data_IF_566006936748
#
_entry.id   IF_566006936748
#
_cell.length_a   1.000
_cell.length_b   1.000
_cell.length_c   1.000
_cell.angle_alpha   90.00
_cell.angle_beta   90.00
_cell.angle_gamma   90.00
#
_symmetry.space_group_name_H-M   'P 1'
#
loop_
_entity.id
_entity.type
_entity.pdbx_description
1 polymer ?
#
# COMPACT_ATOMS: atom_id res chain seq x y z
N UNK A 1 7.81 32.11 0.10
CA UNK A 1 6.00 31.14 -0.42
C UNK A 1 6.55 29.65 0.33
N UNK A 2 5.81 29.60 1.44
CA UNK A 2 5.26 28.33 1.76
C UNK A 2 5.41 27.09 0.96
N UNK A 3 6.25 26.19 1.52
CA UNK A 3 6.27 25.06 0.53
C UNK A 3 5.19 24.33 0.45
N UNK A 4 4.32 23.71 -0.36
CA UNK A 4 2.87 23.12 -0.66
C UNK A 4 3.55 21.98 0.27
N UNK A 5 2.99 20.70 1.02
CA UNK A 5 3.02 19.35 1.79
C UNK A 5 2.70 18.49 0.46
N UNK A 6 3.57 17.84 0.38
CA UNK A 6 3.16 16.67 -0.58
C UNK A 6 3.11 14.88 -0.19
N UNK A 7 1.97 14.26 -0.11
CA UNK A 7 1.54 12.77 0.22
C UNK A 7 1.50 12.13 -0.70
N UNK A 8 2.60 11.28 -0.70
CA UNK A 8 2.72 10.49 -1.53
C UNK A 8 1.95 8.86 -0.80
N UNK A 9 1.06 8.29 -1.38
CA UNK A 9 -0.29 7.35 -1.18
C UNK A 9 0.00 6.42 -1.83
N UNK A 10 0.47 5.45 -1.47
CA UNK A 10 0.18 3.36 -2.00
C UNK A 10 -1.27 3.36 -2.66
N UNK A 11 -1.07 2.09 -3.42
CA UNK A 11 -2.88 1.72 -3.60
C UNK A 11 -2.80 0.42 -2.67
N UNK A 12 -2.02 -0.17 -3.20
CA UNK A 12 -1.99 -1.95 -2.71
C UNK A 12 -2.14 -1.78 -0.90
N UNK A 13 -3.32 -2.54 -0.07
CA UNK A 13 -2.89 -2.32 1.56
C UNK A 13 -3.29 -0.76 1.95
N UNK A 14 -3.42 0.14 1.67
CA UNK A 14 -3.32 1.48 1.76
C UNK A 14 -5.08 2.19 0.65
N UNK A 15 -4.92 2.13 -0.20
CA UNK A 15 -5.82 2.77 -0.93
C UNK A 15 -7.47 1.52 -1.42
N UNK A 16 -6.55 0.06 -1.86
CA UNK A 16 -7.28 -0.79 -2.26
C UNK A 16 -7.04 -1.94 -1.16
N UNK A 17 -7.38 -2.57 -0.80
CA UNK A 17 -7.97 -4.01 -0.32
C UNK A 17 -7.38 -5.35 -0.22
N UNK A 18 -6.22 -5.00 -1.29
CA UNK A 18 -5.77 -6.30 -2.00
C UNK A 18 -5.41 -7.49 -1.01
N UNK A 19 -5.00 -7.36 0.03
CA UNK A 19 -4.76 -8.39 0.65
C UNK A 19 -6.19 -9.47 1.21
N UNK A 20 -7.10 -8.54 1.04
CA UNK A 20 -8.61 -9.33 1.28
C UNK A 20 -8.96 -10.06 0.15
N UNK A 21 -9.02 -9.41 -0.72
CA UNK A 21 -8.85 -9.87 -2.13
C UNK A 21 -8.22 -11.06 -2.41
N UNK A 22 -7.46 -11.58 -2.46
CA UNK A 22 -6.20 -12.14 -2.95
C UNK A 22 -6.73 -13.82 -2.06
N UNK A 23 -7.22 -13.23 -0.29
CA UNK A 23 -7.59 -14.14 0.78
C UNK A 23 -8.83 -14.95 -0.06
N UNK A 24 -9.71 -13.67 -0.34
CA UNK A 24 -10.90 -14.27 -0.46
C UNK A 24 -11.15 -14.80 -2.08
N UNK A 25 -10.24 -14.81 -3.63
CA UNK A 25 -9.90 -15.67 -4.29
C UNK A 25 -8.80 -16.59 -3.95
N UNK A 26 -8.22 -17.08 -3.21
CA UNK A 26 -7.66 -17.88 -2.69
C UNK A 26 -8.78 -19.15 -2.66
N UNK A 27 -9.65 -18.90 -1.05
CA UNK A 27 -10.82 -19.51 -0.48
C UNK A 27 -11.78 -20.03 -1.68
N UNK A 28 -12.18 -19.15 -2.54
CA UNK A 28 -13.10 -19.45 -3.79
C UNK A 28 -12.57 -20.24 -4.64
N UNK A 29 -11.40 -20.65 -5.09
CA UNK A 29 -10.67 -21.73 -5.94
C UNK A 29 -10.25 -22.97 -5.68
N UNK A 30 -10.05 -22.92 -4.06
CA UNK A 30 -9.36 -24.15 -2.89
C UNK A 30 -10.08 -24.34 -2.03
N UNK A 31 -11.64 -23.83 -2.04
CA UNK A 31 -11.86 -24.14 -0.86
C UNK A 31 -11.84 -24.34 0.22
N UNK A 32 -10.91 -23.42 0.62
CA UNK A 32 -10.18 -22.84 1.98
C UNK A 32 -11.20 -22.22 2.60
N UNK A 33 -10.34 -21.60 4.22
CA UNK A 33 -11.36 -20.59 4.83
C UNK A 33 -9.98 -19.48 5.73
N UNK A 34 -8.98 -19.39 4.79
CA UNK A 34 -7.94 -18.40 5.23
C UNK A 34 -8.78 -17.00 5.82
N UNK A 35 -8.27 -16.29 6.55
CA UNK A 35 -7.97 -15.32 6.52
C UNK A 35 -7.04 -14.25 6.37
N UNK A 36 -7.21 -13.00 6.63
CA UNK A 36 -6.01 -11.75 6.31
C UNK A 36 -4.67 -11.61 7.44
N UNK A 37 -5.24 -12.82 8.71
CA UNK A 37 -4.40 -13.04 9.20
C UNK A 37 -3.50 -13.99 9.21
N UNK A 38 -3.82 -14.98 8.05
CA UNK A 38 -3.31 -16.16 7.86
C UNK A 38 -1.59 -15.89 7.08
N UNK A 39 -2.04 -14.42 6.51
CA UNK A 39 -1.00 -13.63 5.27
C UNK A 39 -0.03 -13.19 6.18
N UNK A 40 0.98 -13.50 7.09
CA UNK A 40 2.00 -13.50 7.62
C UNK A 40 3.07 -13.27 7.29
N UNK A 41 3.93 -13.21 6.22
CA UNK A 41 4.59 -12.66 5.16
C UNK A 41 4.03 -11.93 3.95
N UNK A 42 4.94 -11.04 3.57
CA UNK A 42 4.57 -9.89 2.20
C UNK A 42 4.72 -10.98 1.02
N UNK A 43 6.02 -11.71 0.95
CA UNK A 43 6.06 -13.22 0.06
C UNK A 43 4.81 -13.85 -0.10
N UNK A 44 3.56 -14.07 -0.78
CA UNK A 44 2.66 -14.72 -1.19
C UNK A 44 3.07 -16.06 -1.29
N UNK A 45 4.17 -16.25 -2.05
CA UNK A 45 4.48 -17.56 -2.45
C UNK A 45 5.04 -18.50 -1.20
N UNK A 46 4.86 -18.19 -0.21
CA UNK A 46 5.53 -18.55 1.10
C UNK A 46 3.90 -18.58 2.42
N UNK A 47 3.20 -17.76 1.60
CA UNK A 47 1.93 -18.01 2.33
C UNK A 47 0.88 -18.95 1.84
N UNK A 48 1.25 -18.96 0.60
CA UNK A 48 -0.13 -19.80 0.12
C UNK A 48 0.40 -21.16 -1.20
N UNK A 49 1.52 -22.28 -0.52
CA UNK A 49 2.25 -23.14 -1.23
C UNK A 49 1.48 -24.36 -1.72
N UNK A 50 0.03 -24.20 -1.56
CA UNK A 50 -0.75 -25.24 -2.16
C UNK A 50 -0.81 -24.69 -3.60
N UNK A 51 -1.18 -23.37 -3.91
CA UNK A 51 -1.42 -22.82 -5.02
C UNK A 51 -0.12 -23.57 -6.00
N UNK A 52 0.56 -23.42 -5.48
CA UNK A 52 2.55 -24.05 -6.21
C UNK A 52 2.16 -25.56 -6.56
N UNK A 53 1.53 -26.02 -5.22
CA UNK A 53 1.57 -27.98 -5.30
C UNK A 53 0.41 -28.44 -6.41
N UNK A 54 -0.60 -27.34 -6.33
CA UNK A 54 -1.94 -28.34 -7.64
C UNK A 54 -1.87 -27.57 -8.67
N UNK A 55 -0.86 -26.30 -8.84
CA UNK A 55 -1.48 -25.65 -10.27
C UNK A 55 -0.03 -26.22 -10.97
N UNK A 56 0.87 -25.83 -10.27
CA UNK A 56 2.33 -25.59 -10.78
C UNK A 56 3.01 -24.36 -11.20
N UNK A 57 1.71 -23.42 -10.92
CA UNK A 57 2.08 -21.74 -10.65
C UNK A 57 2.50 -21.03 -9.04
N UNK A 58 3.86 -20.18 -9.63
CA UNK A 58 3.68 -19.76 -8.33
C UNK A 58 2.53 -18.91 -7.66
N UNK A 59 2.65 -18.53 -6.53
CA UNK A 59 1.15 -18.02 -5.66
C UNK A 59 1.06 -16.46 -6.60
N UNK A 60 2.56 -15.96 -6.49
CA UNK A 60 2.84 -14.33 -7.11
C UNK A 60 2.02 -14.56 -8.44
N UNK A 61 2.30 -15.51 -9.53
CA UNK A 61 2.07 -15.22 -10.35
C UNK A 61 0.91 -15.68 -11.30
N UNK A 62 -0.21 -16.76 -9.88
CA UNK A 62 -1.48 -17.23 -9.90
C UNK A 62 -2.69 -15.89 -9.67
N UNK A 63 -1.95 -14.94 -8.72
CA UNK A 63 -2.71 -13.88 -8.09
C UNK A 63 -2.50 -12.84 -9.44
N UNK A 64 -1.23 -12.13 -9.18
CA UNK A 64 -1.15 -11.04 -10.02
C UNK A 64 -0.88 -11.16 -11.37
N UNK A 65 -0.98 -12.33 -12.00
CA UNK A 65 -1.34 -12.38 -13.63
C UNK A 65 -2.70 -13.15 -14.16
N UNK A 66 -3.14 -14.44 -13.27
CA UNK A 66 -4.04 -14.99 -13.29
C UNK A 66 -4.89 -14.62 -13.27
N UNK A 67 -5.75 -14.39 -11.60
CA UNK A 67 -6.76 -14.08 -11.26
C UNK A 67 -6.16 -12.54 -10.89
N UNK A 68 -5.91 -11.74 -11.43
CA UNK A 68 -5.75 -10.26 -11.38
C UNK A 68 -6.69 -9.73 -11.46
N UNK A 69 -7.78 -9.63 -11.87
CA UNK A 69 -8.78 -9.16 -12.50
C UNK A 69 -9.75 -9.11 -11.50
N UNK A 70 -9.73 -10.60 -10.46
CA UNK A 70 -10.15 -10.52 -9.02
C UNK A 70 -9.56 -9.92 -8.15
N UNK A 71 -7.96 -9.81 -8.15
CA UNK A 71 -7.29 -9.20 -6.93
C UNK A 71 -7.51 -7.59 -7.40
N UNK A 72 -7.46 -7.09 -8.36
CA UNK A 72 -6.74 -5.76 -8.34
C UNK A 72 -7.88 -5.03 -8.93
N UNK A 73 -8.90 -5.35 -9.82
CA UNK A 73 -10.26 -4.83 -10.07
C UNK A 73 -11.28 -4.51 -9.50
N UNK A 74 -11.51 -5.64 -9.10
CA UNK A 74 -12.90 -6.70 -8.24
C UNK A 74 -13.12 -5.73 -6.39
N UNK A 75 -11.59 -6.01 -6.02
CA UNK A 75 -11.30 -5.61 -4.93
C UNK A 75 -11.96 -4.32 -4.59
N UNK A 76 -12.24 -4.33 -3.08
CA UNK A 76 -13.00 -3.04 -1.96
C UNK A 76 -12.00 -2.05 -1.82
N UNK A 77 -12.34 -0.50 -2.07
CA UNK A 77 -11.33 -0.22 -1.58
C UNK A 77 -11.33 -0.03 0.17
N UNK A 78 -10.03 0.40 1.11
CA UNK A 78 -9.97 0.25 1.83
C UNK A 78 -10.79 1.13 2.98
N UNK A 79 -11.27 0.94 3.85
CA UNK A 79 -12.32 1.46 4.88
C UNK A 79 -12.22 2.77 5.01
N UNK A 80 -12.68 4.01 4.71
CA UNK A 80 -12.78 5.39 4.55
C UNK A 80 -11.19 6.14 3.83
N UNK A 81 -10.48 4.68 2.92
CA UNK A 81 -9.47 6.03 2.16
C UNK A 81 -9.87 6.70 1.29
N UNK A 82 -11.05 6.88 0.41
CA UNK A 82 -11.25 7.53 -0.23
C UNK A 82 -11.48 8.92 0.34
N UNK A 83 -11.89 9.12 1.56
CA UNK A 83 -12.51 10.35 2.59
C UNK A 83 -11.21 10.81 2.61
N UNK A 84 -10.53 9.89 3.35
CA UNK A 84 -8.86 10.45 4.12
C UNK A 84 -8.01 10.85 2.76
N UNK A 85 -8.08 10.56 1.56
CA UNK A 85 -7.65 10.61 0.26
C UNK A 85 -7.95 12.22 -0.26
N UNK A 86 -9.10 12.50 -0.30
CA UNK A 86 -9.93 13.45 -0.18
C UNK A 86 -9.54 15.24 0.82
N UNK A 87 -9.63 14.25 2.15
CA UNK A 87 -9.58 14.64 3.20
C UNK A 87 -8.22 15.43 3.48
N UNK A 88 -7.18 14.81 2.96
CA UNK A 88 -5.26 15.21 2.47
C UNK A 88 -5.24 16.25 1.83
N UNK A 89 -5.95 16.13 0.34
CA UNK A 89 -6.06 17.01 -0.34
C UNK A 89 -6.31 18.34 -0.10
N UNK A 90 -6.71 18.86 0.94
CA UNK A 90 -7.02 20.12 2.08
C UNK A 90 -6.16 20.28 2.80
N UNK A 91 -5.03 19.84 2.58
CA UNK A 91 -3.81 20.05 3.65
C UNK A 91 -2.68 20.24 2.67
N UNK A 92 -2.31 19.71 1.19
CA UNK A 92 -1.20 19.43 0.36
C UNK A 92 -1.99 18.65 -0.99
N UNK A 93 -0.89 19.03 -1.93
CA UNK A 93 -0.68 17.51 -2.99
C UNK A 93 -1.03 16.19 -2.76
N UNK A 94 -1.73 15.71 -2.95
CA UNK A 94 -1.40 13.87 -2.79
C UNK A 94 -1.20 13.81 -4.05
N UNK A 95 -0.50 12.61 -4.29
CA UNK A 95 0.07 12.04 -5.30
C UNK A 95 -0.17 10.34 -4.57
N UNK A 96 -0.49 9.39 -6.02
CA UNK A 96 -0.63 8.04 -5.91
C UNK A 96 0.75 7.61 -6.57
N UNK A 97 1.11 6.50 -5.27
CA UNK A 97 2.65 5.58 -6.21
C UNK A 97 2.88 4.41 -5.78
N UNK A 98 2.55 3.81 -6.70
CA UNK A 98 2.61 2.40 -6.95
C UNK A 98 3.36 1.21 -7.61
N UNK A 99 4.23 0.33 -7.44
CA UNK A 99 4.66 -1.15 -7.96
C UNK A 99 3.84 -2.06 -8.76
N UNK A 100 3.46 -1.52 -9.60
CA UNK A 100 2.99 -2.06 -10.61
C UNK A 100 3.33 -2.81 -12.12
N UNK A 101 3.98 -4.11 -11.57
CA UNK A 101 4.89 -4.75 -12.28
C UNK A 101 4.73 -4.91 -14.39
N UNK A 102 3.26 -4.79 -14.61
CA UNK A 102 3.18 -5.48 -15.92
C UNK A 102 2.29 -4.19 -16.72
N UNK A 103 2.05 -3.93 -17.87
CA UNK A 103 1.38 -3.16 -18.15
C UNK A 103 -0.48 -3.29 -17.99
N UNK A 104 -0.54 -4.82 -17.81
CA UNK A 104 -1.69 -4.88 -17.49
C UNK A 104 -2.19 -4.27 -15.85
N UNK A 105 -1.33 -4.95 -14.78
CA UNK A 105 -1.49 -4.41 -14.19
C UNK A 105 -1.48 -2.49 -13.78
N UNK A 106 -1.20 -2.28 -14.28
CA UNK A 106 -1.08 -0.62 -14.41
C UNK A 106 -2.39 -0.12 -15.09
N UNK A 107 -2.91 -0.82 -16.00
CA UNK A 107 -4.06 -0.87 -16.22
C UNK A 107 -5.16 -1.00 -15.55
N UNK A 108 -4.91 -2.27 -15.11
CA UNK A 108 -6.12 -2.43 -13.73
C UNK A 108 -6.04 -1.66 -12.50
N UNK A 109 -4.84 -0.98 -12.04
CA UNK A 109 -4.77 0.13 -11.08
C UNK A 109 -5.66 1.12 -11.41
N UNK A 110 -5.29 1.79 -12.59
CA UNK A 110 -5.69 3.11 -13.38
C UNK A 110 -7.60 2.74 -13.37
N UNK A 111 -8.21 1.86 -14.16
CA UNK A 111 -9.28 1.48 -14.01
C UNK A 111 -10.06 1.03 -12.65
N UNK A 112 -9.60 0.45 -11.42
CA UNK A 112 -9.72 0.76 -10.42
C UNK A 112 -9.76 1.63 -9.79
N UNK A 113 -8.71 2.86 -9.87
CA UNK A 113 -8.68 3.83 -9.30
C UNK A 113 -9.93 4.74 -9.49
N UNK A 114 -9.96 4.79 -11.34
CA UNK A 114 -11.58 5.48 -11.68
C UNK A 114 -12.51 4.89 -10.75
N UNK A 115 -12.90 3.75 -10.89
CA UNK A 115 -14.16 2.86 -10.94
C UNK A 115 -14.58 3.02 -9.19
N UNK A 116 -13.54 3.32 -8.06
CA UNK A 116 -13.87 3.88 -6.89
C UNK A 116 -13.72 5.63 -6.48
N UNK A 117 -13.58 5.82 -7.36
CA UNK A 117 -13.47 7.82 -7.36
C UNK A 117 -12.66 8.46 -6.79
N UNK A 118 -11.33 7.88 -7.08
CA UNK A 118 -9.70 8.44 -6.89
C UNK A 118 -9.39 8.72 -7.95
N UNK A 119 -8.84 9.63 -8.42
CA UNK A 119 -8.08 10.87 -9.52
C UNK A 119 -7.13 9.73 -9.64
N UNK A 120 -6.73 10.00 -11.46
CA UNK A 120 -5.99 9.20 -11.99
C UNK A 120 -5.24 10.07 -12.53
N UNK A 121 -4.57 11.47 -12.53
CA UNK A 121 -3.79 12.49 -12.74
C UNK A 121 -2.62 12.42 -12.23
N UNK A 122 -2.52 12.30 -10.52
CA UNK A 122 -1.21 12.38 -10.15
C UNK A 122 -0.89 10.70 -9.84
N UNK A 123 -0.58 9.81 -10.94
CA UNK A 123 -0.58 8.36 -10.67
C UNK A 123 1.19 8.35 -10.76
N UNK A 124 1.82 7.88 -10.34
CA UNK A 124 3.22 7.53 -10.46
C UNK A 124 3.40 6.40 -10.45
N UNK A 125 3.87 4.90 -10.84
CA UNK A 125 4.41 3.38 -11.09
C UNK A 125 5.65 3.07 -11.16
N UNK A 126 6.67 3.35 -9.56
CA UNK A 126 7.14 3.61 -9.59
C UNK A 126 7.91 1.97 -9.00
N UNK A 127 9.35 0.96 -9.21
CA UNK A 127 9.69 0.01 -8.80
C UNK A 127 10.57 0.60 -7.29
N UNK A 128 11.17 1.68 -7.39
CA UNK A 128 11.89 2.29 -6.34
C UNK A 128 11.18 3.18 -6.21
N UNK A 129 10.55 3.36 -4.37
CA UNK A 129 10.12 4.76 -3.99
C UNK A 129 11.13 5.60 -3.73
N UNK A 130 12.53 5.07 -3.51
CA UNK A 130 13.31 6.30 -2.63
C UNK A 130 13.77 7.34 -3.98
N UNK A 131 13.23 7.27 -5.10
CA UNK A 131 13.40 8.45 -6.12
C UNK A 131 11.98 9.50 -5.79
N UNK A 132 11.31 9.22 -4.77
CA UNK A 132 10.47 10.37 -4.26
C UNK A 132 10.77 11.52 -3.56
N UNK A 133 10.74 12.35 -3.55
CA UNK A 133 10.82 13.89 -2.99
C UNK A 133 9.34 14.13 -2.51
N UNK A 134 9.39 13.62 -1.28
CA UNK A 134 7.61 14.29 -0.55
C UNK A 134 7.82 14.32 0.61
N UNK A 135 7.23 15.40 0.93
CA UNK A 135 7.20 15.26 2.44
C UNK A 135 6.24 13.70 3.32
N UNK A 136 5.40 13.51 2.60
CA UNK A 136 5.19 11.95 3.13
C UNK A 136 5.06 10.79 2.23
N UNK A 137 5.14 9.44 2.49
CA UNK A 137 5.53 8.43 2.10
C UNK A 137 4.59 7.61 2.75
N UNK A 138 3.04 7.07 2.54
CA UNK A 138 1.88 6.27 3.53
C UNK A 138 2.21 4.77 2.55
N UNK A 139 2.86 4.31 3.24
CA UNK A 139 2.86 2.79 2.61
C UNK A 139 2.60 1.49 3.09
N UNK A 140 2.20 0.18 3.48
CA UNK A 140 2.11 -1.05 4.04
C UNK A 140 3.44 -1.48 4.19
N UNK A 141 4.68 -1.62 2.96
CA UNK A 141 5.36 -2.00 2.92
C UNK A 141 6.51 -1.17 3.59
N UNK A 142 7.46 -1.72 4.43
CA UNK A 142 8.30 -1.40 4.99
C UNK A 142 9.37 -0.92 4.40
N UNK A 143 10.08 -1.72 3.58
CA UNK A 143 11.10 -1.66 2.18
C UNK A 143 10.59 -0.35 1.44
N UNK A 144 9.65 -0.17 1.00
CA UNK A 144 9.34 1.56 0.49
C UNK A 144 10.68 2.82 1.23
N UNK A 145 10.28 2.15 2.74
CA UNK A 145 11.24 3.32 3.31
C UNK A 145 12.52 3.46 3.63
N UNK A 146 13.26 2.21 3.12
CA UNK A 146 14.68 2.05 3.57
C UNK A 146 15.18 2.74 2.41
N UNK A 147 16.05 3.80 2.57
CA UNK A 147 17.28 4.96 1.82
C UNK A 147 16.14 5.71 0.99
N UNK A 148 15.12 6.03 1.92
CA UNK A 148 13.85 7.21 0.77
C UNK A 148 14.30 8.87 1.04
N UNK A 149 13.63 9.01 0.47
CA UNK A 149 14.17 10.77 0.74
C UNK A 149 13.14 11.57 1.19
N UNK A 150 12.13 11.56 1.67
CA UNK A 150 11.02 11.58 2.16
C UNK A 150 11.52 12.05 3.99
N UNK A 151 10.47 13.27 4.30
CA UNK A 151 10.42 13.04 5.78
C UNK A 151 9.81 12.56 6.60
N UNK A 152 8.49 12.26 6.77
CA UNK A 152 7.57 11.56 7.43
C UNK A 152 7.58 10.36 6.42
N UNK A 153 7.46 8.78 6.80
CA UNK A 153 7.23 7.99 6.87
C UNK A 153 6.16 7.47 7.58
N UNK A 154 5.00 6.53 6.70
CA UNK A 154 3.38 6.62 7.60
C UNK A 154 3.92 4.83 7.04
N UNK A 155 4.12 4.21 8.01
CA UNK A 155 3.69 2.39 7.63
C UNK A 155 2.04 2.09 7.75
N UNK A 156 1.17 2.00 7.41
CA UNK A 156 0.20 1.17 7.45
C UNK A 156 0.36 -0.23 7.68
N UNK A 157 -0.72 -0.92 8.90
CA UNK A 157 -0.59 -1.94 9.49
C UNK A 157 -1.36 -2.81 8.07
N UNK A 158 -0.26 -4.00 8.42
CA UNK A 158 -0.97 -5.22 7.93
C UNK A 158 -0.30 -5.92 8.50
N UNK A 159 -1.33 -7.54 8.23
CA UNK A 159 -0.62 -8.91 8.89
C UNK A 159 1.20 -9.10 8.90
N UNK A 160 1.02 -8.91 7.69
CA UNK A 160 2.41 -9.05 7.14
C UNK A 160 3.49 -8.18 7.61
N UNK A 161 3.36 -7.14 8.39
CA UNK A 161 3.84 -6.45 9.35
C UNK A 161 4.25 -5.97 10.76
N UNK A 162 3.04 -6.50 10.95
CA UNK A 162 2.85 -6.73 12.58
C UNK A 162 4.22 -6.67 13.42
N UNK A 163 5.40 -7.62 12.78
CA UNK A 163 6.33 -7.71 13.55
C UNK A 163 7.75 -6.94 13.60
N UNK A 164 7.14 -5.52 12.48
CA UNK A 164 8.79 -5.10 12.18
C UNK A 164 8.41 -3.67 13.21
N UNK A 165 9.42 -3.46 13.38
CA UNK A 165 9.94 -2.37 14.88
C UNK A 165 9.84 -1.34 14.11
N UNK A 166 9.15 -0.10 14.36
CA UNK A 166 9.77 1.09 13.92
C UNK A 166 11.06 1.54 13.64
N UNK A 167 11.91 1.47 15.08
CA UNK A 167 13.51 1.90 15.13
C UNK A 167 13.98 1.14 13.62
N UNK A 168 14.00 -0.55 13.25
CA UNK A 168 14.40 -0.52 12.48
C UNK A 168 14.43 -0.40 11.00
N UNK A 169 13.24 0.43 10.90
CA UNK A 169 13.17 0.67 9.74
C UNK A 169 14.23 2.15 9.83
N UNK A 170 14.49 3.02 11.04
CA UNK A 170 15.09 4.16 11.10
C UNK A 170 16.36 3.71 10.67
N UNK A 171 16.96 3.04 11.77
CA UNK A 171 18.55 2.09 11.75
C UNK A 171 19.06 2.21 9.83
N UNK A 172 17.70 1.03 9.31
CA UNK A 172 17.99 1.01 7.81
C UNK A 172 18.49 1.95 7.10
N UNK A 173 17.56 3.42 7.40
CA UNK A 173 17.86 4.33 6.87
C UNK A 173 18.74 5.48 6.91
N UNK A 174 19.35 6.30 6.08
CA UNK A 174 20.41 7.66 6.37
C UNK A 174 19.24 8.46 7.36
N UNK A 175 20.25 8.76 9.08
CA UNK A 175 19.31 8.84 10.08
C UNK A 175 18.59 10.64 9.76
N UNK A 176 19.72 11.63 8.79
CA UNK A 176 19.82 12.74 8.90
C UNK A 176 18.45 12.92 7.52
N UNK A 177 17.45 12.00 7.09
CA UNK A 177 16.90 12.32 6.12
C UNK A 177 15.02 12.00 6.22
N UNK A 178 14.94 10.65 7.44
CA UNK A 178 13.54 10.63 7.89
C UNK A 178 13.84 11.47 9.08
N UNK A 179 12.88 12.52 9.23
CA UNK A 179 12.08 13.28 10.55
C UNK A 179 11.28 12.48 11.72
N UNK A 180 10.29 11.51 11.01
CA UNK A 180 9.37 10.89 11.72
C UNK A 180 9.39 9.48 11.12
N UNK A 181 8.58 8.75 11.40
CA UNK A 181 8.50 7.13 11.46
C UNK A 181 6.96 7.11 12.20
N UNK A 182 6.11 6.80 11.57
CA UNK A 182 4.77 6.54 12.33
C UNK A 182 3.85 4.94 12.21
N UNK A 183 3.11 4.42 12.88
CA UNK A 183 2.27 3.24 12.17
C UNK A 183 1.07 3.78 12.68
N UNK A 184 -0.38 3.54 11.53
CA UNK A 184 -1.69 3.29 11.73
C UNK A 184 -2.16 2.37 10.94
N UNK A 185 -3.60 2.00 11.66
CA UNK A 185 -4.28 0.63 10.89
C UNK A 185 -4.64 0.90 9.86
N UNK A 186 -4.95 2.48 9.67
CA UNK A 186 -5.52 3.05 7.77
C UNK A 186 -5.24 3.98 7.58
N UNK A 187 -5.01 4.56 6.34
CA UNK A 187 -4.84 5.90 5.79
C UNK A 187 -5.80 7.06 6.50
N UNK A 188 -7.07 5.98 6.70
CA UNK A 188 -7.81 7.11 7.35
C UNK A 188 -7.54 7.88 8.86
N UNK A 189 -7.48 6.70 9.59
CA UNK A 189 -6.72 6.82 10.97
C UNK A 189 -5.36 8.01 11.02
N UNK A 190 -4.70 7.37 10.17
CA UNK A 190 -3.46 9.03 9.57
C UNK A 190 -4.27 9.76 9.73
N UNK A 191 -5.37 10.49 8.42
CA UNK A 191 -5.67 11.57 8.20
C UNK A 191 -6.80 11.92 9.85
N UNK A 192 -7.15 11.16 10.48
CA UNK A 192 -7.82 11.75 11.37
C UNK A 192 -6.81 11.90 12.59
N UNK A 193 -6.07 11.63 12.63
CA UNK A 193 -4.82 12.03 13.46
C UNK A 193 -4.47 13.19 12.78
N UNK A 194 -3.73 13.47 11.73
CA UNK A 194 -3.45 14.55 11.15
C UNK A 194 -3.90 15.52 11.48
N UNK A 195 -5.48 15.53 11.02
CA UNK A 195 -6.42 16.55 11.23
C UNK A 195 -6.27 17.01 12.81
N UNK A 196 -6.65 16.16 13.35
CA UNK A 196 -6.76 16.97 15.38
C UNK A 196 -5.12 17.12 15.83
N UNK A 197 -4.24 16.86 15.27
CA UNK A 197 -2.82 17.24 15.84
C UNK A 197 -1.66 18.43 14.99
N UNK A 198 -2.19 18.68 13.58
CA UNK A 198 -1.78 19.94 12.81
C UNK A 198 -0.66 18.64 11.79
N UNK A 199 -0.69 17.57 11.74
CA UNK A 199 0.96 16.62 11.15
C UNK A 199 1.66 16.17 12.46
N UNK A 200 2.51 15.62 12.15
CA UNK A 200 3.70 15.42 13.18
C UNK A 200 5.07 16.69 12.63
N UNK A 201 4.49 17.22 13.63
CA UNK A 201 5.72 18.37 13.57
C UNK A 201 6.96 18.24 13.83
#
# INVERSE_FOLDING_TARGET
MEQEIIFAVDIDGVLRNTLKAMVETYNKYFDDNKTCEDVFEFKCDNVFPRIEKETGIKASEWFFQLHSEEVFEDSLPCVGALDAFKGLQKYGKVIIVSYQKTTKNKIQALKWLEKNGFPTTDVCFLKDKTLLHTDYLIDDNDWNFKNTNVKHAVLIDAPYNKNIELFDIIDSTNEDKILSISRYYSLFDFYTDYVLYGGVQ
#
